data_IF_505060826708
#
_entry.id   IF_505060826708
#
_cell.length_a   1.000
_cell.length_b   1.000
_cell.length_c   1.000
_cell.angle_alpha   90.00
_cell.angle_beta   90.00
_cell.angle_gamma   90.00
#
_symmetry.space_group_name_H-M   'P 1'
#
loop_
_entity.id
_entity.type
_entity.pdbx_description
1 polymer ?
#
# COMPACT_ATOMS: atom_id res chain seq x y z
N UNK A 1 16.00 -18.20 -9.14
CA UNK A 1 17.02 -17.17 -9.06
C UNK A 1 17.10 -15.93 -8.12
N UNK A 2 17.43 -15.67 -7.55
CA UNK A 2 17.70 -14.14 -7.05
C UNK A 2 18.57 -13.52 -7.37
N UNK A 3 18.09 -12.46 -7.89
CA UNK A 3 18.96 -11.50 -8.85
C UNK A 3 19.12 -10.27 -7.54
N UNK A 4 20.07 -9.95 -7.78
CA UNK A 4 20.30 -8.72 -6.99
C UNK A 4 20.61 -7.33 -7.33
N UNK A 5 19.38 -6.96 -7.40
CA UNK A 5 18.88 -5.70 -8.57
C UNK A 5 19.22 -4.20 -7.83
N UNK A 6 19.36 -4.46 -6.48
CA UNK A 6 19.66 -3.68 -5.80
C UNK A 6 21.22 -3.96 -5.43
N UNK A 7 21.73 -2.55 -5.20
CA UNK A 7 23.19 -2.45 -4.54
C UNK A 7 23.12 -2.79 -3.32
N UNK A 8 24.62 -2.96 -3.14
CA UNK A 8 24.77 -3.75 -1.61
C UNK A 8 24.42 -2.83 -0.60
N UNK A 9 24.18 -1.81 -0.24
CA UNK A 9 24.00 -0.82 0.50
C UNK A 9 22.53 -0.40 0.74
N UNK A 10 21.63 -1.20 -0.36
CA UNK A 10 20.11 -1.37 -0.03
C UNK A 10 19.54 -2.34 1.22
N UNK A 11 19.15 -2.07 2.08
CA UNK A 11 18.05 -2.95 3.12
C UNK A 11 16.57 -3.82 2.38
N UNK A 12 16.66 -4.82 2.92
CA UNK A 12 15.09 -5.55 3.15
C UNK A 12 15.11 -5.72 3.84
N UNK A 13 13.87 -5.29 4.47
CA UNK A 13 13.58 -5.30 6.19
C UNK A 13 11.96 -6.08 5.98
N UNK A 14 11.82 -7.58 6.30
CA UNK A 14 10.75 -8.22 6.29
C UNK A 14 9.33 -8.47 7.29
N UNK A 15 8.59 -8.06 7.64
CA UNK A 15 7.77 -8.35 8.77
C UNK A 15 6.90 -9.56 8.96
N UNK A 16 7.15 -10.86 9.57
CA UNK A 16 5.94 -11.90 9.62
C UNK A 16 5.62 -11.82 10.40
N UNK A 17 3.65 -12.14 10.46
CA UNK A 17 2.76 -11.75 11.49
C UNK A 17 1.43 -13.08 11.40
N UNK A 18 1.07 -14.00 12.26
CA UNK A 18 0.18 -14.58 12.14
C UNK A 18 0.34 -15.96 11.12
N UNK A 19 1.55 -15.76 10.74
CA UNK A 19 1.90 -17.27 9.67
C UNK A 19 1.93 -18.80 10.36
N UNK A 20 0.88 -19.60 9.55
CA UNK A 20 0.22 -21.21 10.15
C UNK A 20 1.24 -22.09 9.47
N UNK A 21 1.79 -21.67 8.48
CA UNK A 21 2.76 -22.41 7.77
C UNK A 21 4.07 -22.21 7.67
N UNK A 22 4.48 -22.41 6.14
CA UNK A 22 6.60 -22.75 6.53
C UNK A 22 6.56 -21.15 6.25
N UNK A 23 5.89 -20.37 6.02
CA UNK A 23 6.46 -18.99 5.58
C UNK A 23 7.77 -18.57 6.40
N UNK A 24 7.40 -18.18 7.77
CA UNK A 24 8.42 -17.62 8.51
C UNK A 24 9.56 -18.44 8.50
N UNK A 25 9.96 -19.70 8.29
CA UNK A 25 11.33 -20.68 7.91
C UNK A 25 11.81 -20.27 6.64
N UNK A 26 10.76 -20.30 5.82
CA UNK A 26 11.35 -19.72 4.40
C UNK A 26 11.95 -18.39 4.34
N UNK A 27 10.90 -17.44 4.78
CA UNK A 27 11.84 -16.26 4.96
C UNK A 27 13.23 -15.90 5.74
N UNK A 28 13.94 -17.04 6.35
CA UNK A 28 14.82 -17.15 7.40
C UNK A 28 15.56 -17.80 6.16
N UNK A 29 15.42 -18.37 4.85
CA UNK A 29 16.60 -18.54 3.94
C UNK A 29 17.17 -17.82 3.09
N UNK A 30 16.37 -16.31 3.13
CA UNK A 30 16.59 -14.88 2.18
C UNK A 30 17.77 -14.27 3.22
N UNK A 31 18.68 -14.96 2.85
CA UNK A 31 20.23 -13.94 3.72
C UNK A 31 20.18 -12.31 3.33
N UNK A 32 19.55 -12.41 2.47
CA UNK A 32 19.79 -10.72 2.50
C UNK A 32 18.98 -9.73 3.24
N UNK A 33 17.90 -10.41 3.50
CA UNK A 33 16.86 -9.71 4.28
C UNK A 33 16.69 -9.90 5.51
N UNK A 34 16.75 -8.90 6.45
CA UNK A 34 16.01 -8.20 7.94
C UNK A 34 15.00 -9.33 8.17
N UNK A 35 14.68 -10.22 8.74
CA UNK A 35 13.11 -10.61 8.98
C UNK A 35 12.99 -10.67 10.68
N UNK A 36 12.29 -9.96 10.54
CA UNK A 36 11.44 -9.80 11.76
C UNK A 36 9.80 -10.49 11.80
N UNK A 37 9.60 -11.33 12.77
CA UNK A 37 7.95 -11.44 13.45
C UNK A 37 7.70 -11.43 15.15
N UNK A 38 6.35 -10.86 14.63
CA UNK A 38 5.60 -10.71 15.92
C UNK A 38 4.68 -12.27 16.20
N UNK A 39 5.22 -13.70 15.95
CA UNK A 39 4.05 -14.55 15.85
C UNK A 39 2.97 -14.43 15.76
N UNK A 40 2.19 -14.55 16.63
CA UNK A 40 0.78 -14.67 16.51
C UNK A 40 0.27 -13.76 17.76
N UNK A 41 -0.27 -12.22 16.54
CA UNK A 41 -0.81 -11.17 16.89
C UNK A 41 -2.06 -11.07 17.14
N UNK A 42 -2.64 -11.76 16.20
CA UNK A 42 -4.58 -11.88 16.19
C UNK A 42 -5.12 -11.69 18.07
N UNK A 43 -4.60 -12.44 18.89
CA UNK A 43 -4.98 -12.62 20.16
C UNK A 43 -4.62 -11.20 21.27
N UNK A 44 -3.83 -10.56 20.52
CA UNK A 44 -3.25 -9.15 21.17
C UNK A 44 -3.83 -8.18 21.10
N UNK A 45 -3.85 -7.79 19.14
CA UNK A 45 -4.67 -6.97 18.09
C UNK A 45 -5.89 -7.78 17.32
N UNK A 46 -6.88 -7.77 17.90
CA UNK A 46 -7.99 -8.28 16.68
C UNK A 46 -8.03 -7.68 15.82
N UNK A 47 -8.09 -6.59 15.52
CA UNK A 47 -8.10 -5.88 14.46
C UNK A 47 -7.01 -5.58 13.25
N UNK A 48 -7.64 -6.42 12.44
CA UNK A 48 -6.28 -6.81 11.00
C UNK A 48 -5.86 -5.47 10.60
N UNK A 49 -6.92 -4.28 10.46
CA UNK A 49 -6.05 -3.27 9.91
C UNK A 49 -4.89 -2.78 10.61
N UNK A 50 -5.52 -2.98 12.38
CA UNK A 50 -4.31 -2.37 13.19
C UNK A 50 -3.15 -3.07 13.43
N UNK A 51 -3.47 -4.57 12.91
CA UNK A 51 -2.20 -5.35 12.98
C UNK A 51 -1.49 -5.22 11.96
N UNK A 52 -1.95 -4.89 10.76
CA UNK A 52 -1.07 -4.80 9.31
C UNK A 52 -0.54 -3.17 9.47
N UNK A 53 -0.76 -2.06 10.63
CA UNK A 53 -0.35 -0.96 11.00
C UNK A 53 0.70 -0.80 11.93
N UNK A 54 0.61 -2.14 12.90
CA UNK A 54 1.64 -2.37 13.81
C UNK A 54 3.02 -2.65 13.13
N UNK A 55 2.46 -3.76 12.55
CA UNK A 55 3.80 -4.72 11.73
C UNK A 55 4.31 -2.96 10.84
N UNK A 56 3.78 -2.59 10.03
CA UNK A 56 4.51 -1.87 9.01
C UNK A 56 5.07 -0.36 9.50
N UNK A 57 4.48 -0.16 10.83
CA UNK A 57 5.16 1.02 11.56
C UNK A 57 6.60 0.20 12.26
N UNK A 58 6.42 -1.14 12.73
CA UNK A 58 7.98 -1.46 13.39
C UNK A 58 8.47 -1.14 12.19
N UNK A 59 8.41 -1.94 10.58
CA UNK A 59 9.49 -1.42 9.58
C UNK A 59 9.54 -0.11 9.23
N UNK A 60 8.97 0.41 9.43
CA UNK A 60 8.99 2.25 8.89
C UNK A 60 9.79 2.85 10.02
N UNK A 61 10.05 2.33 11.48
CA UNK A 61 10.83 2.91 12.38
C UNK A 61 12.44 2.05 12.24
N UNK A 62 12.37 1.10 11.71
CA UNK A 62 13.47 0.68 11.85
C UNK A 62 13.87 1.22 10.66
N UNK A 63 13.55 1.42 9.27
CA UNK A 63 13.98 1.52 7.96
C UNK A 63 14.43 3.32 8.33
N UNK A 64 13.82 3.97 9.19
CA UNK A 64 14.16 5.47 9.33
C UNK A 64 15.83 5.93 10.23
N UNK A 65 16.02 4.42 11.25
CA UNK A 65 17.29 4.21 11.80
C UNK A 65 18.64 3.83 10.41
N UNK A 66 18.27 3.58 9.02
CA UNK A 66 19.22 3.50 8.19
C UNK A 66 19.17 4.48 7.63
N UNK A 67 18.44 5.37 7.42
CA UNK A 67 18.68 6.90 6.90
C UNK A 67 18.34 7.12 5.51
N UNK A 68 17.41 6.09 4.82
CA UNK A 68 17.86 6.11 3.32
C UNK A 68 17.26 7.35 2.31
N UNK A 69 17.52 7.42 1.50
CA UNK A 69 16.96 8.74 0.51
C UNK A 69 15.21 7.98 -0.09
N UNK A 70 14.92 6.62 0.27
CA UNK A 70 13.95 6.25 -0.26
C UNK A 70 13.62 5.12 0.35
N UNK A 71 12.23 5.00 0.66
CA UNK A 71 11.40 3.67 1.18
C UNK A 71 10.58 3.20 -0.08
N UNK A 72 10.96 1.95 -0.36
CA UNK A 72 9.74 0.86 -1.47
C UNK A 72 9.02 0.34 0.01
N UNK A 73 8.01 0.21 -0.15
CA UNK A 73 7.02 -0.62 0.66
C UNK A 73 5.93 -1.76 -0.24
N UNK A 74 6.22 -2.94 -0.08
CA UNK A 74 5.91 -4.19 -0.79
C UNK A 74 4.76 -4.99 -0.27
N UNK A 75 3.90 -5.05 -0.70
CA UNK A 75 2.69 -6.41 -0.35
C UNK A 75 3.77 -7.65 -0.92
N UNK A 76 3.67 -8.74 0.14
CA UNK A 76 4.20 -9.65 0.20
C UNK A 76 3.72 -11.62 -1.05
N UNK A 77 2.66 -10.82 -1.44
CA UNK A 77 1.50 -11.39 -2.49
C UNK A 77 1.11 -10.77 -3.82
N UNK A 78 2.56 -9.94 -4.16
CA UNK A 78 2.84 -9.46 -5.41
C UNK A 78 3.43 -10.33 -6.73
N UNK A 79 3.49 -11.18 -7.58
CA UNK A 79 4.04 -12.28 -8.02
C UNK A 79 5.22 -11.15 -9.05
N UNK A 80 4.32 -10.33 -9.85
CA UNK A 80 4.45 -9.77 -11.07
C UNK A 80 5.30 -8.33 -10.46
N UNK A 81 6.57 -7.76 -11.18
CA UNK A 81 7.61 -6.72 -10.70
C UNK A 81 7.73 -6.54 -12.45
N UNK A 82 8.07 -5.03 -12.79
CA UNK A 82 8.99 -4.66 -13.81
C UNK A 82 9.69 -3.51 -13.38
N UNK A 83 11.26 -3.78 -13.58
CA UNK A 83 12.41 -3.06 -13.41
C UNK A 83 12.38 -2.06 -13.89
N UNK A 84 11.56 -1.74 -15.51
CA UNK A 84 11.89 -0.33 -15.90
C UNK A 84 10.49 0.15 -15.94
N UNK A 85 9.15 -0.41 -15.72
CA UNK A 85 7.96 0.05 -14.43
C UNK A 85 8.56 0.90 -13.59
N UNK A 86 9.43 0.19 -12.55
CA UNK A 86 10.03 1.02 -11.09
C UNK A 86 10.54 1.96 -11.32
N UNK A 87 11.35 2.17 -12.30
CA UNK A 87 12.09 2.90 -13.21
C UNK A 87 11.53 4.43 -13.44
N UNK A 88 10.01 4.26 -14.06
CA UNK A 88 9.69 5.17 -14.76
C UNK A 88 9.29 6.69 -13.47
N UNK A 89 9.42 6.12 -12.30
CA UNK A 89 9.07 6.87 -10.80
C UNK A 89 10.38 8.20 -10.82
N UNK A 90 11.16 7.99 -11.57
CA UNK A 90 12.37 8.83 -11.70
C UNK A 90 12.49 9.44 -13.03
N UNK A 91 11.12 9.64 -13.98
CA UNK A 91 11.35 9.96 -14.97
C UNK A 91 10.51 11.28 -14.23
N UNK A 92 10.17 11.37 -13.80
CA UNK A 92 9.48 12.82 -12.92
C UNK A 92 10.38 13.57 -12.19
N UNK A 93 10.37 15.26 -12.03
CA UNK A 93 10.92 15.96 -11.47
C UNK A 93 11.00 15.45 -10.01
N UNK A 94 12.00 15.32 -8.81
CA UNK A 94 12.20 14.59 -7.96
C UNK A 94 11.83 15.65 -6.76
N UNK A 95 11.51 17.18 -7.20
CA UNK A 95 10.96 18.00 -6.57
C UNK A 95 8.85 17.68 -6.62
N UNK A 96 8.84 17.30 -7.67
CA UNK A 96 7.00 17.42 -7.18
C UNK A 96 6.53 16.34 -6.55
N UNK A 97 7.13 15.18 -6.91
CA UNK A 97 6.59 13.95 -5.76
C UNK A 97 6.55 13.66 -4.25
N UNK A 98 6.13 13.81 -3.70
CA UNK A 98 6.52 12.74 -2.02
C UNK A 98 6.61 10.71 -2.11
N UNK A 99 5.47 10.37 -2.73
CA UNK A 99 5.47 8.79 -2.85
C UNK A 99 4.09 8.90 -4.42
N UNK A 100 5.27 8.20 -4.88
CA UNK A 100 4.89 6.92 -6.39
C UNK A 100 4.32 5.95 -6.14
N UNK A 101 2.94 5.42 -5.96
CA UNK A 101 1.87 4.37 -5.82
C UNK A 101 2.03 3.69 -6.64
N UNK A 102 1.73 2.29 -6.98
CA UNK A 102 1.63 1.13 -8.20
C UNK A 102 0.61 1.67 -8.68
N UNK A 103 0.18 1.17 -10.00
CA UNK A 103 -0.71 0.79 -10.83
C UNK A 103 -1.22 -0.75 -10.71
N UNK A 104 -2.11 -1.43 -11.24
CA UNK A 104 -1.86 -2.62 -11.72
C UNK A 104 -2.40 -2.93 -13.67
N UNK A 105 -2.41 -4.52 -13.77
CA UNK A 105 -3.15 -4.66 -15.31
C UNK A 105 -4.54 -4.43 -14.76
N UNK A 106 -5.20 -3.95 -16.01
CA UNK A 106 -6.70 -4.10 -15.59
C UNK A 106 -7.50 -2.84 -14.91
N UNK A 107 -8.13 -3.42 -13.73
CA UNK A 107 -9.03 -2.22 -12.83
C UNK A 107 -8.13 -2.25 -12.27
N UNK A 108 -8.22 -0.98 -11.62
CA UNK A 108 -7.44 -0.56 -10.29
C UNK A 108 -8.29 -1.09 -9.10
N UNK A 109 -7.74 -1.76 -8.54
CA UNK A 109 -8.74 -2.83 -7.36
C UNK A 109 -8.78 -2.41 -5.94
N UNK A 110 -7.38 -1.63 -5.46
CA UNK A 110 -7.05 -1.19 -4.25
C UNK A 110 -7.92 0.19 -3.85
N UNK A 111 -9.59 0.03 -4.10
CA UNK A 111 -10.15 0.83 -3.67
C UNK A 111 -10.26 1.56 -2.01
N UNK A 112 -9.81 0.52 -1.53
CA UNK A 112 -9.89 0.67 0.16
C UNK A 112 -9.10 1.73 0.70
N UNK A 113 -7.24 1.99 0.06
CA UNK A 113 -6.62 3.05 -0.16
C UNK A 113 -6.80 3.89 -1.08
N UNK A 114 -7.95 3.87 -1.36
CA UNK A 114 -7.68 5.01 -2.43
C UNK A 114 -8.65 6.06 -2.21
N UNK A 115 -7.93 7.54 -2.15
CA UNK A 115 -8.74 8.79 -1.82
C UNK A 115 -8.21 9.97 -2.78
N UNK A 116 -9.46 10.19 -3.97
CA UNK A 116 -9.07 11.42 -4.36
C UNK A 116 -8.89 12.34 -4.20
N UNK A 117 -8.61 13.71 -4.70
CA UNK A 117 -8.46 15.31 -4.50
C UNK A 117 -9.92 15.68 -4.34
N UNK A 118 -10.89 15.24 -5.66
CA UNK A 118 -12.40 16.02 -5.00
C UNK A 118 -12.90 15.18 -3.93
N UNK A 119 -13.60 15.76 -3.67
CA UNK A 119 -14.34 15.76 -1.98
C UNK A 119 -15.74 14.67 -2.55
N UNK A 120 -15.99 14.84 -4.01
CA UNK A 120 -17.58 14.18 -4.25
C UNK A 120 -16.95 13.21 -4.99
N UNK A 121 -15.70 12.65 -5.17
CA UNK A 121 -15.51 11.65 -5.95
C UNK A 121 -14.80 10.46 -5.07
N UNK A 122 -14.93 9.45 -4.79
CA UNK A 122 -14.21 8.10 -3.70
C UNK A 122 -13.10 9.49 -2.75
N UNK A 123 -13.49 10.12 -1.68
CA UNK A 123 -12.95 10.48 -0.95
C UNK A 123 -13.71 10.45 0.38
N UNK A 124 -13.78 9.07 0.12
CA UNK A 124 -14.48 8.45 1.85
C UNK A 124 -14.01 7.19 1.68
N UNK A 125 -14.19 6.18 2.74
CA UNK A 125 -14.11 4.84 3.26
C UNK A 125 -15.16 3.95 2.43
N UNK A 126 -14.87 3.14 1.67
CA UNK A 126 -16.04 2.98 0.87
C UNK A 126 -16.38 1.63 1.76
N UNK A 127 -15.17 0.79 2.77
CA UNK A 127 -15.81 -0.09 3.71
C UNK A 127 -17.33 0.59 4.35
N UNK A 128 -16.79 1.17 4.84
CA UNK A 128 -17.73 1.97 5.70
C UNK A 128 -19.20 2.14 5.67
N UNK A 129 -19.22 2.86 4.46
CA UNK A 129 -20.37 3.28 3.21
C UNK A 129 -21.02 1.56 2.99
N UNK A 130 -20.26 0.57 2.70
CA UNK A 130 -20.95 -0.87 2.33
C UNK A 130 -21.58 -0.69 3.87
N UNK A 131 -20.93 -1.50 5.15
CA UNK A 131 -21.44 -1.55 6.26
C UNK A 131 -22.32 -0.62 6.81
N UNK A 132 -22.87 0.40 6.69
CA UNK A 132 -23.68 1.39 7.04
C UNK A 132 -25.03 0.66 6.07
N UNK A 133 -24.90 0.94 4.71
CA UNK A 133 -26.24 -0.09 3.70
C UNK A 133 -27.03 -1.18 4.23
N UNK A 134 -25.55 -2.78 4.80
CA UNK A 134 -25.65 -3.99 4.99
C UNK A 134 -26.35 -3.84 6.19
N UNK A 135 -26.31 -3.18 7.58
CA UNK A 135 -26.49 -2.94 8.66
C UNK A 135 -27.80 -2.32 8.89
N UNK A 136 -28.08 -1.57 8.29
CA UNK A 136 -29.04 -0.66 8.49
C UNK A 136 -30.14 -0.53 6.88
N UNK A 137 -30.25 -1.84 6.31
CA UNK A 137 -31.71 -2.19 5.73
C UNK A 137 -31.38 -3.64 5.67
N UNK A 138 -32.35 -4.55 6.58
CA UNK A 138 -32.53 -5.72 5.95
C UNK A 138 -32.75 -6.48 4.45
N UNK A 139 -32.94 -5.42 3.60
CA UNK A 139 -33.49 -5.75 1.97
C UNK A 139 -32.54 -5.54 0.95
N UNK A 140 -31.35 -5.14 1.60
CA UNK A 140 -30.55 -5.35 0.24
C UNK A 140 -29.76 -6.45 0.61
N UNK A 141 -29.25 -7.31 -0.72
CA UNK A 141 -28.07 -8.09 -0.95
C UNK A 141 -27.06 -7.80 -0.72
N UNK A 142 -26.09 -8.36 0.06
CA UNK A 142 -25.00 -7.74 0.21
C UNK A 142 -23.96 -7.22 -0.73
N UNK A 143 -24.27 -8.65 -2.07
CA UNK A 143 -22.87 -8.60 -2.91
C UNK A 143 -22.89 -7.02 -4.05
N UNK A 144 -24.87 -7.13 -3.85
CA UNK A 144 -25.45 -5.53 -4.76
C UNK A 144 -24.79 -4.38 -4.55
N UNK A 145 -24.57 -4.53 -2.84
CA UNK A 145 -24.13 -3.27 -2.41
C UNK A 145 -22.53 -2.93 -2.55
N UNK A 146 -21.82 -4.10 -2.13
CA UNK A 146 -20.20 -4.10 -2.71
C UNK A 146 -20.33 -4.02 -4.56
N UNK A 147 -20.78 -4.18 -4.86
CA UNK A 147 -21.11 -4.41 -6.68
C UNK A 147 -21.41 -2.36 -6.66
N UNK A 148 -22.07 -2.32 -6.14
CA UNK A 148 -22.85 -0.47 -6.35
C UNK A 148 -21.93 0.04 -5.76
N UNK A 149 -21.31 -0.06 -4.42
CA UNK A 149 -20.56 1.21 -3.96
C UNK A 149 -19.12 1.22 -3.97
N UNK A 150 -18.28 -0.09 -4.50
CA UNK A 150 -17.09 -0.69 -4.77
C UNK A 150 -16.79 -1.10 -6.43
N UNK A 151 -17.73 -1.67 -7.17
CA UNK A 151 -17.33 -1.90 -8.58
C UNK A 151 -17.87 -0.62 -9.14
N UNK A 152 -18.22 0.12 -9.06
CA UNK A 152 -18.51 1.91 -9.68
C UNK A 152 -16.84 2.27 -10.10
N UNK A 153 -16.25 1.65 -8.72
CA UNK A 153 -15.07 2.57 -8.54
C UNK A 153 -14.16 1.60 -8.94
N UNK A 154 -14.19 0.69 -9.28
CA UNK A 154 -12.69 -0.41 -10.34
C UNK A 154 -12.41 0.12 -11.83
N UNK A 155 -11.99 1.27 -11.84
CA UNK A 155 -11.62 1.70 -13.54
C UNK A 155 -10.32 1.25 -13.54
N UNK A 156 -10.07 1.00 -14.78
CA UNK A 156 -8.32 0.61 -15.09
C UNK A 156 -7.58 2.17 -15.37
N UNK A 157 -6.80 2.45 -14.99
CA UNK A 157 -6.02 3.52 -15.09
C UNK A 157 -5.10 2.90 -16.36
N UNK A 158 -5.16 3.23 -17.74
CA UNK A 158 -4.01 3.19 -18.80
C UNK A 158 -2.65 4.02 -18.29
N UNK A 159 -1.42 2.83 -19.15
CA UNK A 159 -0.30 3.51 -18.73
C UNK A 159 0.08 4.39 -19.45
N UNK A 160 -0.74 5.42 -21.06
CA UNK A 160 -0.74 6.21 -21.03
C UNK A 160 -1.40 7.27 -20.10
N UNK A 161 -1.89 7.39 -19.58
CA UNK A 161 -2.31 9.01 -18.76
C UNK A 161 -0.99 9.07 -17.94
N UNK A 162 -1.17 10.42 -17.59
CA UNK A 162 -0.24 11.38 -16.84
C UNK A 162 -0.45 11.03 -15.33
N UNK A 163 0.26 11.21 -14.16
CA UNK A 163 0.49 10.67 -13.33
C UNK A 163 -0.75 11.65 -12.46
N UNK A 164 -1.29 10.71 -11.85
CA UNK A 164 -2.40 11.24 -10.68
C UNK A 164 -2.55 11.11 -9.59
N UNK A 165 -2.75 12.42 -9.79
CA UNK A 165 -2.08 13.12 -7.86
C UNK A 165 -3.56 13.29 -7.11
N UNK A 166 -3.32 11.86 -5.81
CA UNK A 166 -4.15 11.60 -5.08
C UNK A 166 -4.03 12.31 -3.40
N UNK A 167 -5.17 11.64 -2.61
CA UNK A 167 -4.95 11.59 -1.32
C UNK A 167 -4.20 10.76 -0.36
N UNK A 168 -4.51 9.62 -1.26
CA UNK A 168 -4.03 8.53 -0.43
C UNK A 168 -3.94 7.32 -1.88
N UNK A 169 -3.12 6.14 -2.05
CA UNK A 169 -3.36 4.53 -2.51
C UNK A 169 -2.44 4.23 -2.68
N UNK A 170 -2.29 2.81 -3.07
CA UNK A 170 -0.88 1.97 -2.60
C UNK A 170 -1.20 1.04 -3.82
N UNK A 171 -1.88 -0.06 -4.02
CA UNK A 171 -2.17 -0.86 -4.58
C UNK A 171 -0.73 -1.90 -4.89
N UNK A 172 -0.71 -2.36 -3.49
CA UNK A 172 0.05 -2.98 -3.55
C UNK A 172 1.90 -2.51 -3.15
N UNK A 173 2.09 -1.20 -3.54
CA UNK A 173 3.45 -0.88 -3.85
C UNK A 173 3.72 0.43 -3.73
N UNK A 174 4.26 1.48 -3.34
CA UNK A 174 5.02 2.72 -2.85
C UNK A 174 6.39 2.73 -2.64
N UNK A 175 6.94 4.22 -3.44
CA UNK A 175 7.67 4.48 -3.24
C UNK A 175 7.46 5.74 -2.46
N UNK A 176 8.54 5.95 -1.21
CA UNK A 176 8.14 7.22 -0.59
C UNK A 176 9.57 7.91 -0.35
N UNK A 177 9.74 8.40 -0.37
CA UNK A 177 10.91 9.61 0.21
C UNK A 177 10.90 9.61 1.41
N UNK A 178 12.00 9.07 2.33
CA UNK A 178 12.36 9.25 3.48
C UNK A 178 11.88 10.63 4.47
N UNK A 179 12.71 11.41 3.62
CA UNK A 179 12.36 13.01 4.07
C UNK A 179 10.66 13.56 4.78
N UNK A 180 10.05 12.62 3.28
CA UNK A 180 7.99 13.14 3.32
C UNK A 180 7.65 12.48 4.23
N UNK A 181 8.20 11.19 4.76
CA UNK A 181 7.07 10.79 5.92
C UNK A 181 7.60 10.72 7.06
N UNK A 182 8.53 11.89 7.92
CA UNK A 182 8.86 12.32 8.98
C UNK A 182 7.58 12.25 9.80
N UNK A 183 7.74 11.81 11.26
CA UNK A 183 6.66 11.98 12.35
C UNK A 183 5.06 11.42 11.76
N UNK A 184 4.99 10.51 10.29
CA UNK A 184 4.02 9.55 10.36
C UNK A 184 3.96 8.33 10.50
N UNK A 185 2.20 8.02 10.72
CA UNK A 185 2.26 6.84 11.15
C UNK A 185 1.08 6.05 10.48
N UNK A 186 1.36 4.44 10.07
CA UNK A 186 0.14 3.57 9.62
C UNK A 186 -1.19 3.87 10.88
N UNK A 187 -2.03 3.72 10.66
CA UNK A 187 -2.89 3.46 11.77
C UNK A 187 -4.32 2.50 11.38
N UNK A 188 -4.40 1.84 12.07
CA UNK A 188 -5.76 0.86 11.07
C UNK A 188 -7.03 0.66 12.11
N UNK A 189 -6.90 1.84 12.80
CA UNK A 189 -7.86 2.53 13.75
C UNK A 189 -9.41 2.39 13.13
N UNK A 190 -10.84 2.09 13.70
CA UNK A 190 -11.98 2.53 13.23
C UNK A 190 -12.08 1.54 11.63
N UNK A 191 -11.13 0.38 11.96
CA UNK A 191 -11.11 -0.66 10.34
C UNK A 191 -10.70 0.27 9.45
N UNK A 192 -10.27 1.27 8.87
CA UNK A 192 -9.77 2.05 8.21
C UNK A 192 -8.75 1.20 7.40
N UNK A 193 -8.39 1.66 6.47
CA UNK A 193 -7.01 1.18 5.49
C UNK A 193 -6.03 2.01 6.06
N UNK A 194 -4.79 1.20 6.62
CA UNK A 194 -3.90 1.92 7.38
C UNK A 194 -2.90 2.98 6.56
N UNK A 195 -2.93 2.68 5.29
CA UNK A 195 -2.56 3.89 4.30
C UNK A 195 -2.98 5.05 4.33
N UNK A 196 -3.97 5.13 4.33
CA UNK A 196 -4.88 6.39 4.32
C UNK A 196 -4.57 7.42 5.34
N UNK A 197 -4.66 6.59 7.02
CA UNK A 197 -4.09 8.38 7.90
C UNK A 197 -2.57 8.33 7.50
N UNK A 198 -1.99 7.50 7.23
CA UNK A 198 -0.10 7.99 7.20
C UNK A 198 -0.11 8.53 5.48
N UNK A 199 -0.84 8.63 4.25
CA UNK A 199 -1.05 9.09 3.29
C UNK A 199 -1.19 10.53 3.97
N UNK A 200 -2.66 10.49 4.54
CA UNK A 200 -2.87 11.95 5.04
C UNK A 200 -2.35 12.52 5.76
N UNK A 201 -1.19 12.15 6.72
CA UNK A 201 -0.40 12.93 7.43
C UNK A 201 0.95 13.26 6.80
N UNK A 202 1.39 12.73 5.73
CA UNK A 202 2.46 12.94 4.81
C UNK A 202 1.90 13.99 3.76
N UNK A 203 0.56 14.37 3.72
CA UNK A 203 0.01 15.89 3.24
C UNK A 203 0.06 16.57 3.89
N UNK A 204 -0.60 16.80 5.34
CA UNK A 204 -0.84 17.61 6.01
C UNK A 204 0.24 18.15 7.09
N UNK A 205 1.26 17.04 7.53
CA UNK A 205 1.99 17.58 8.03
C UNK A 205 3.25 17.91 7.70
N UNK A 206 3.68 17.58 6.00
CA UNK A 206 4.91 17.37 5.59
C UNK A 206 4.96 18.22 4.13
N UNK A 207 3.75 18.16 3.78
CA UNK A 207 3.07 19.25 2.38
C UNK A 207 3.70 18.00 1.43
N UNK A 208 3.41 17.22 1.63
CA UNK A 208 3.78 15.79 0.10
C UNK A 208 3.02 15.29 -0.78
N UNK A 209 3.39 15.39 -1.83
CA UNK A 209 2.03 15.22 -3.18
C UNK A 209 2.36 13.23 -3.04
N UNK A 210 1.52 12.61 -3.43
CA UNK A 210 1.62 11.16 -3.65
C UNK A 210 0.42 11.22 -4.85
N UNK A 211 1.46 10.33 -5.38
CA UNK A 211 0.52 9.97 -6.80
C UNK A 211 0.20 8.28 -7.31
N UNK A 212 -0.63 8.28 -8.15
CA UNK A 212 -0.63 6.63 -8.98
C UNK A 212 0.23 7.15 -9.95
N UNK A 213 1.63 6.62 -10.17
CA UNK A 213 1.71 6.26 -11.51
C UNK A 213 1.78 5.67 -12.23
N UNK A 214 1.00 5.27 -13.55
CA UNK A 214 0.33 4.58 -14.19
C UNK A 214 1.43 3.63 -15.11
N UNK A 215 2.21 4.10 -15.29
CA UNK A 215 3.52 3.38 -16.00
C UNK A 215 4.27 2.08 -14.62
N UNK A 216 3.73 2.55 -13.36
CA UNK A 216 4.93 2.02 -11.96
C UNK A 216 3.78 0.42 -12.00
N UNK A 217 4.09 -0.43 -12.66
CA UNK A 217 2.82 -1.52 -12.59
C UNK A 217 3.85 -2.96 -11.76
N UNK A 218 2.65 -3.47 -10.91
CA UNK A 218 2.79 -4.64 -10.57
C UNK A 218 1.35 -5.23 -10.69
N UNK A 219 1.58 -7.16 -10.97
CA UNK A 219 0.42 -7.79 -10.76
C UNK A 219 0.34 -8.33 -9.81
N UNK A 220 -0.64 -9.29 -9.12
CA UNK A 220 -1.21 -10.38 -7.69
C UNK A 220 -1.53 -11.09 -8.76
N UNK A 221 -1.43 -11.81 -10.12
CA UNK A 221 -1.71 -13.42 -10.99
C UNK A 221 -0.58 -13.44 -11.03
N UNK A 222 0.08 -14.91 -11.18
CA UNK A 222 0.83 -15.27 -11.98
C UNK A 222 0.16 -15.92 -12.98
N UNK A 223 -0.45 -15.08 -14.19
CA UNK A 223 -0.87 -15.47 -15.20
C UNK A 223 0.18 -16.18 -16.23
N UNK A 224 0.74 -16.75 -16.31
CA UNK A 224 1.13 -17.78 -17.32
C UNK A 224 0.64 -18.99 -17.42
#
# INVERSE_FOLDING_TARGET
RIIHLFHSSSRILIFESDSTDNTLASLHQWTTAQVYTGGRLEPTIPARSERIAYCRNTLIHKARMLEPDYLLTLDMDIFVGSLSAFLTNFDYDMKEWSVMTANVGGFYYDIWALRTLSELNLNYDVWQRVWALIRGSSKYCGESVIDQVIGIHKKPIPTSHDLLEVRSAFSGAGLYKMSSIQNCQYSGENSTCEHVPFHLCIREKNRGRIFINPSFRIDHTNDT
#
